data_IF_742898863205
#
_entry.id   IF_742898863205
#
_cell.length_a   1.000
_cell.length_b   1.000
_cell.length_c   1.000
_cell.angle_alpha   90.00
_cell.angle_beta   90.00
_cell.angle_gamma   90.00
#
_symmetry.space_group_name_H-M   'P 1'
#
loop_
_entity.id
_entity.type
_entity.pdbx_description
1 polymer ?
#
# COMPACT_ATOMS: atom_id res chain seq x y z
N UNK A 1 -39.02 1.36 19.73
CA UNK A 1 -38.18 0.63 18.36
C UNK A 1 -38.49 -0.67 17.96
N UNK A 2 -39.67 -1.22 16.62
CA UNK A 2 -40.13 -1.96 16.85
C UNK A 2 -38.56 -2.97 16.15
N UNK A 3 -38.89 -4.15 16.73
CA UNK A 3 -37.96 -5.35 16.28
C UNK A 3 -38.04 -5.64 14.48
N UNK A 4 -38.63 -5.21 14.12
CA UNK A 4 -39.11 -5.12 12.91
C UNK A 4 -38.21 -3.97 11.89
N UNK A 5 -38.13 -2.93 13.16
CA UNK A 5 -37.21 -1.41 12.42
C UNK A 5 -35.63 -1.81 12.50
N UNK A 6 -35.24 -2.49 13.35
CA UNK A 6 -33.99 -3.38 13.73
C UNK A 6 -33.49 -4.35 12.73
N UNK A 7 -34.33 -5.72 12.02
CA UNK A 7 -34.10 -6.22 10.98
C UNK A 7 -34.30 -5.15 9.97
N UNK A 8 -34.98 -4.38 10.37
CA UNK A 8 -35.12 -4.14 8.25
C UNK A 8 -33.71 -2.90 8.24
N UNK A 9 -33.04 -2.20 9.30
CA UNK A 9 -32.10 -1.49 9.06
C UNK A 9 -30.65 -2.81 9.14
N UNK A 10 -30.48 -3.73 9.65
CA UNK A 10 -29.78 -4.65 9.75
C UNK A 10 -29.42 -5.22 7.97
N UNK A 11 -30.36 -5.50 7.27
CA UNK A 11 -30.75 -5.90 5.79
C UNK A 11 -30.20 -4.99 4.97
N UNK A 12 -30.42 -3.61 5.66
CA UNK A 12 -29.53 -2.36 4.48
C UNK A 12 -28.63 -2.26 4.71
N UNK A 13 -28.08 -2.44 6.17
CA UNK A 13 -26.68 -2.50 6.10
C UNK A 13 -25.79 -3.65 5.62
N UNK A 14 -26.12 -4.64 5.24
CA UNK A 14 -25.91 -5.90 4.73
C UNK A 14 -25.43 -5.74 3.30
N UNK A 15 -26.49 -5.02 2.73
CA UNK A 15 -27.10 -4.36 1.58
C UNK A 15 -25.81 -3.21 1.36
N UNK A 16 -25.23 -2.74 1.98
CA UNK A 16 -24.42 -1.68 1.39
C UNK A 16 -22.71 -2.38 2.04
N UNK A 17 -22.89 -3.15 2.54
CA UNK A 17 -21.61 -3.52 2.74
C UNK A 17 -21.22 -4.70 1.32
N UNK A 18 -22.59 -5.45 1.39
CA UNK A 18 -22.13 -6.10 0.05
C UNK A 18 -21.46 -5.18 -1.35
N UNK A 19 -22.40 -3.90 -1.40
CA UNK A 19 -21.81 -2.91 -2.72
C UNK A 19 -20.60 -2.27 -2.04
N UNK A 20 -20.33 -1.70 -1.17
CA UNK A 20 -19.07 -1.12 -0.67
C UNK A 20 -17.96 -2.14 -1.01
N UNK A 21 -18.10 -3.73 -0.51
CA UNK A 21 -17.02 -4.62 -1.16
C UNK A 21 -16.67 -4.67 -2.48
N UNK A 22 -17.90 -4.52 -3.89
CA UNK A 22 -17.62 -4.73 -5.09
C UNK A 22 -16.72 -3.72 -5.51
N UNK A 23 -16.57 -2.45 -4.31
CA UNK A 23 -16.07 -1.03 -5.21
C UNK A 23 -14.37 -0.78 -4.61
N UNK A 24 -14.47 -1.92 -2.95
CA UNK A 24 -13.10 -1.92 -2.82
C UNK A 24 -12.23 -2.48 -3.87
N UNK A 25 -10.95 -2.08 -4.21
CA UNK A 25 -10.20 -3.28 -4.74
C UNK A 25 -9.13 -3.35 -3.83
N UNK A 26 -8.32 -4.74 -4.51
CA UNK A 26 -7.59 -5.75 -3.58
C UNK A 26 -6.21 -5.07 -3.02
N UNK A 27 -6.20 -5.09 -1.55
CA UNK A 27 -5.32 -4.31 -1.01
C UNK A 27 -4.07 -4.50 -1.69
N UNK A 28 -2.81 -3.69 -1.96
CA UNK A 28 -2.04 -3.76 -2.59
C UNK A 28 -0.93 -4.59 -2.05
N UNK A 29 -0.26 -5.36 -3.21
CA UNK A 29 0.54 -6.54 -2.54
C UNK A 29 2.00 -5.71 -1.85
N UNK A 30 2.52 -6.31 -0.45
CA UNK A 30 3.33 -5.95 0.13
C UNK A 30 4.72 -6.27 -0.66
N UNK A 31 5.77 -5.03 -0.71
CA UNK A 31 6.71 -4.89 -1.22
C UNK A 31 7.66 -5.94 -0.82
N UNK A 32 8.60 -6.85 -1.82
CA UNK A 32 9.74 -7.78 -1.70
C UNK A 32 10.89 -7.33 -1.11
N UNK A 33 11.33 -6.78 0.32
CA UNK A 33 12.74 -6.10 0.47
C UNK A 33 13.81 -7.27 0.00
N UNK A 34 13.53 -8.65 -0.16
CA UNK A 34 14.54 -9.60 -0.26
C UNK A 34 15.18 -9.14 -1.68
N UNK A 35 14.33 -8.85 -3.18
CA UNK A 35 14.08 -8.52 -4.10
C UNK A 35 15.60 -7.71 -4.70
N UNK A 36 16.12 -6.53 -4.01
CA UNK A 36 17.31 -6.14 -3.49
C UNK A 36 17.73 -4.85 -2.38
N UNK A 37 18.80 -4.75 -3.17
CA UNK A 37 19.75 -3.75 -1.96
C UNK A 37 19.13 -2.58 -1.39
N UNK A 38 18.05 -1.94 -3.19
CA UNK A 38 17.31 -0.75 -2.77
C UNK A 38 16.31 -0.33 -3.82
N UNK A 39 15.68 0.56 -3.80
CA UNK A 39 14.45 1.14 -3.94
C UNK A 39 14.05 1.91 -4.51
N UNK A 40 13.39 2.26 -5.50
CA UNK A 40 12.69 4.10 -6.08
C UNK A 40 11.48 4.15 -5.45
N UNK A 41 10.88 4.65 -4.93
CA UNK A 41 9.60 5.34 -3.81
C UNK A 41 9.10 5.69 -5.86
N UNK A 42 7.72 5.40 -5.82
CA UNK A 42 6.67 5.92 -6.98
C UNK A 42 5.75 6.20 -6.23
N UNK A 43 5.81 7.55 -5.73
CA UNK A 43 4.22 8.15 -4.35
C UNK A 43 3.21 7.69 -6.12
N UNK A 44 2.99 8.11 -6.75
CA UNK A 44 1.82 7.85 -7.69
C UNK A 44 1.18 6.31 -7.49
N UNK A 45 2.16 5.78 -7.50
CA UNK A 45 1.49 3.95 -7.50
C UNK A 45 1.69 3.72 -5.74
N UNK A 46 1.75 4.16 -5.21
CA UNK A 46 2.08 3.75 -3.43
C UNK A 46 3.43 2.88 -3.32
N UNK A 47 4.08 2.30 -4.50
CA UNK A 47 4.77 1.02 -4.19
C UNK A 47 6.29 1.72 -4.43
N UNK A 48 7.19 0.62 -3.83
CA UNK A 48 9.09 0.48 -3.98
C UNK A 48 9.17 -0.54 -4.74
N UNK A 49 10.12 0.65 -6.23
CA UNK A 49 10.16 -0.52 -7.40
C UNK A 49 11.84 -0.70 -7.07
N UNK A 50 11.99 -2.32 -7.11
CA UNK A 50 13.45 -2.75 -6.73
C UNK A 50 14.28 -1.94 -7.95
N UNK A 51 15.64 -1.99 -7.56
CA UNK A 51 16.62 -1.06 -8.41
C UNK A 51 17.66 -2.60 -8.35
N UNK A 52 17.66 -3.19 -9.76
CA UNK A 52 18.25 -4.65 -9.96
C UNK A 52 20.15 -4.38 -9.60
N UNK A 53 20.60 -3.47 -10.08
CA UNK A 53 21.93 -3.16 -10.01
C UNK A 53 22.13 -1.65 -9.55
N UNK A 54 22.83 -1.38 -8.81
CA UNK A 54 22.90 0.11 -7.78
C UNK A 54 24.45 0.07 -8.36
N UNK A 55 24.25 1.58 -9.02
CA UNK A 55 25.85 1.94 -9.17
C UNK A 55 26.42 2.36 -7.87
N UNK A 56 27.52 1.50 -7.30
CA UNK A 56 28.38 2.31 -6.03
C UNK A 56 29.28 2.67 -6.80
N UNK A 57 29.71 3.89 -5.43
CA UNK A 57 30.72 4.91 -5.45
C UNK A 57 31.15 5.39 -4.31
N UNK A 58 33.04 4.76 -4.34
CA UNK A 58 33.16 4.98 -3.07
C UNK A 58 33.23 5.96 -2.12
N UNK A 59 33.41 5.43 -0.78
CA UNK A 59 33.05 6.42 0.25
C UNK A 59 33.60 8.09 0.28
N UNK A 60 35.03 7.53 -0.35
CA UNK A 60 36.00 8.47 -0.23
C UNK A 60 35.83 9.82 -0.78
N UNK A 61 35.15 9.72 -2.50
CA UNK A 61 34.26 10.47 -3.53
C UNK A 61 33.40 11.44 -3.02
N UNK A 62 32.79 10.61 -1.44
CA UNK A 62 31.46 11.78 -1.36
C UNK A 62 31.98 13.30 -0.22
N UNK A 63 32.05 14.08 -1.03
CA UNK A 63 31.59 15.65 -0.09
C UNK A 63 31.15 15.76 0.34
N UNK A 64 31.06 16.49 1.79
CA UNK A 64 30.14 16.88 2.78
C UNK A 64 29.57 15.85 3.88
N UNK A 65 30.46 14.62 3.59
CA UNK A 65 29.73 13.82 5.09
C UNK A 65 30.04 13.12 6.07
N UNK A 66 30.95 13.71 6.38
CA UNK A 66 31.97 13.84 7.67
C UNK A 66 31.31 14.35 8.49
N UNK A 67 30.18 15.08 8.47
CA UNK A 67 29.58 15.86 9.14
C UNK A 67 27.83 15.61 10.01
#
# INVERSE_FOLDING_TARGET
MSEIDIRSIAERLDQLVRLVERAVPPAPAAPDFSAADAFVWQPDAKRLQPVPRVNRVELNLLKGIDR
#
